data_IF_339231637464
#
_entry.id   IF_339231637464
#
_cell.length_a   1.000
_cell.length_b   1.000
_cell.length_c   1.000
_cell.angle_alpha   90.00
_cell.angle_beta   90.00
_cell.angle_gamma   90.00
#
_symmetry.space_group_name_H-M   'P 1'
#
loop_
_entity.id
_entity.type
_entity.pdbx_description
1 polymer ?
#
# COMPACT_ATOMS: atom_id res chain seq x y z
N UNK A 1 30.47 21.53 70.15
CA UNK A 1 30.34 20.33 68.78
C UNK A 1 29.47 19.62 68.66
N UNK A 2 28.59 18.93 69.21
CA UNK A 2 27.58 18.46 68.92
C UNK A 2 26.53 19.12 68.70
N UNK A 3 25.82 20.04 68.23
CA UNK A 3 24.82 20.74 67.79
C UNK A 3 25.36 20.93 66.10
N UNK A 4 26.44 20.86 65.64
CA UNK A 4 26.97 21.17 64.48
C UNK A 4 27.10 19.50 63.78
N UNK A 5 27.56 18.29 64.34
CA UNK A 5 26.87 16.87 64.20
C UNK A 5 25.44 16.98 63.39
N UNK A 6 24.55 16.75 64.11
CA UNK A 6 23.32 16.38 64.22
C UNK A 6 22.83 17.16 62.27
N UNK A 7 23.14 18.68 62.35
CA UNK A 7 23.20 18.82 60.96
C UNK A 7 23.70 18.91 59.63
N UNK A 8 24.56 18.83 59.89
CA UNK A 8 25.37 17.78 58.51
C UNK A 8 24.97 16.11 58.54
N UNK A 9 24.47 15.26 60.11
CA UNK A 9 23.69 14.01 59.36
C UNK A 9 22.46 14.03 58.74
N UNK A 10 21.48 15.46 59.02
CA UNK A 10 20.23 15.57 58.25
C UNK A 10 20.42 16.10 57.06
N UNK A 11 21.33 16.96 56.81
CA UNK A 11 21.47 17.29 55.38
C UNK A 11 22.51 16.23 54.76
N UNK A 12 22.88 15.38 55.12
CA UNK A 12 23.54 14.26 54.47
C UNK A 12 22.11 13.32 53.89
N UNK A 13 21.11 12.57 54.76
CA UNK A 13 20.17 12.38 54.71
C UNK A 13 19.47 12.77 53.68
N UNK A 14 19.39 14.26 53.72
CA UNK A 14 18.23 14.50 52.92
C UNK A 14 18.61 14.54 51.71
N UNK A 15 19.84 14.88 51.40
CA UNK A 15 20.43 14.43 50.04
C UNK A 15 20.71 13.00 49.58
N UNK A 16 20.67 12.18 50.23
CA UNK A 16 20.38 10.68 50.26
C UNK A 16 18.84 10.55 49.68
N UNK A 17 18.33 11.39 50.25
CA UNK A 17 16.71 10.93 49.72
C UNK A 17 16.11 11.37 48.98
N UNK A 18 16.99 12.31 48.04
CA UNK A 18 16.60 13.34 46.76
C UNK A 18 17.23 12.48 46.00
N UNK A 19 18.35 11.60 46.22
CA UNK A 19 19.12 10.82 44.98
C UNK A 19 18.57 9.41 44.40
N UNK A 20 17.29 9.07 45.38
CA UNK A 20 16.57 7.79 45.00
C UNK A 20 15.52 8.11 44.07
N UNK A 21 15.32 9.52 43.10
CA UNK A 21 13.96 9.09 42.95
C UNK A 21 14.36 8.97 41.06
N UNK A 22 14.15 7.61 40.75
CA UNK A 22 14.05 7.25 39.71
C UNK A 22 12.95 7.43 38.73
N UNK A 23 12.37 7.86 38.18
CA UNK A 23 11.25 8.39 37.19
C UNK A 23 11.68 7.09 36.44
N UNK A 24 10.47 6.01 36.18
CA UNK A 24 10.80 5.30 34.91
C UNK A 24 10.23 5.69 33.74
N UNK A 25 11.51 6.28 32.97
CA UNK A 25 11.20 6.56 31.59
C UNK A 25 10.14 5.65 30.98
N UNK A 26 9.30 5.49 30.49
CA UNK A 26 8.47 4.99 29.87
C UNK A 26 8.83 5.45 28.45
N UNK A 27 9.11 4.25 27.28
CA UNK A 27 8.94 5.02 26.23
C UNK A 27 8.06 5.14 25.98
N UNK A 28 7.75 6.44 25.25
CA UNK A 28 6.67 6.80 24.34
C UNK A 28 6.42 6.32 22.96
N UNK A 29 5.52 5.35 23.33
CA UNK A 29 5.27 4.96 21.79
C UNK A 29 4.81 5.86 20.82
N UNK A 30 5.16 6.12 19.90
CA UNK A 30 4.92 7.28 18.45
C UNK A 30 3.84 6.52 17.63
N UNK A 31 2.38 6.65 17.65
CA UNK A 31 1.86 5.98 17.22
C UNK A 31 0.63 6.55 16.46
N UNK A 32 0.47 6.49 14.94
CA UNK A 32 -0.50 7.30 13.90
C UNK A 32 -1.65 6.54 13.74
N UNK A 33 -3.01 7.02 14.04
CA UNK A 33 -3.97 6.53 13.96
C UNK A 33 -4.76 6.51 12.78
N UNK A 34 -6.02 6.18 11.80
CA UNK A 34 -6.76 6.87 10.83
C UNK A 34 -8.17 6.93 11.63
N UNK A 35 -8.37 7.65 12.35
CA UNK A 35 -9.85 7.69 12.78
C UNK A 35 -10.75 8.42 11.95
N UNK A 36 -11.78 7.65 11.66
CA UNK A 36 -13.11 8.13 10.47
C UNK A 36 -12.71 8.01 9.00
N UNK A 37 -11.21 7.26 9.08
CA UNK A 37 -11.48 7.02 7.72
C UNK A 37 -12.05 5.24 7.55
N UNK A 38 -13.37 4.73 6.30
CA UNK A 38 -13.80 3.26 6.48
C UNK A 38 -12.76 2.50 5.85
N UNK A 39 -12.93 1.51 6.81
CA UNK A 39 -12.23 0.49 6.14
C UNK A 39 -10.64 0.44 6.92
N UNK A 40 -10.48 1.16 7.42
CA UNK A 40 -9.25 1.80 8.10
C UNK A 40 -8.92 1.65 9.68
N UNK A 41 -8.79 0.61 9.80
CA UNK A 41 -8.64 0.07 11.34
C UNK A 41 -7.43 0.01 12.04
N UNK A 42 -6.27 0.12 11.05
CA UNK A 42 -4.77 -0.28 11.81
C UNK A 42 -3.92 1.43 11.95
N UNK A 43 -2.97 0.96 13.19
CA UNK A 43 -2.01 2.50 12.90
C UNK A 43 -0.64 2.07 12.67
N UNK A 44 -0.09 2.86 12.33
CA UNK A 44 1.26 3.01 12.36
C UNK A 44 2.13 3.18 13.55
N UNK A 45 3.29 2.36 13.96
CA UNK A 45 3.71 3.12 14.85
C UNK A 45 5.37 2.94 14.77
N UNK A 46 6.29 3.42 15.94
CA UNK A 46 7.62 3.54 15.82
C UNK A 46 8.32 3.64 14.85
N UNK A 47 9.10 2.85 14.08
CA UNK A 47 10.17 3.00 13.19
C UNK A 47 9.39 3.49 11.97
N UNK A 48 8.32 2.17 12.12
CA UNK A 48 7.66 2.14 10.71
C UNK A 48 6.75 3.63 10.35
N UNK A 49 6.02 4.41 11.54
CA UNK A 49 5.46 5.86 11.72
C UNK A 49 6.72 6.68 10.87
N UNK A 50 8.20 6.83 11.42
CA UNK A 50 9.01 7.20 11.28
C UNK A 50 9.44 7.00 9.58
N UNK A 51 9.41 5.97 9.13
CA UNK A 51 9.55 5.93 8.03
C UNK A 51 8.82 6.26 6.75
N UNK A 52 7.26 5.51 7.14
CA UNK A 52 5.77 6.28 6.36
C UNK A 52 6.09 8.06 6.22
N UNK A 53 5.99 8.73 7.62
CA UNK A 53 6.34 10.34 7.29
C UNK A 53 7.63 10.58 6.56
N UNK A 54 8.71 10.15 6.67
CA UNK A 54 9.78 10.58 5.60
C UNK A 54 10.02 10.47 4.21
N UNK A 55 8.70 9.45 3.75
CA UNK A 55 9.50 9.09 2.41
C UNK A 55 8.17 8.96 2.09
N UNK A 56 7.28 10.09 1.67
CA UNK A 56 6.00 10.24 1.36
C UNK A 56 5.05 9.95 1.26
N UNK A 57 4.65 9.08 2.92
CA UNK A 57 3.46 8.63 3.43
C UNK A 57 1.87 8.65 2.92
N UNK A 58 0.68 9.09 2.89
CA UNK A 58 -0.34 9.24 2.29
C UNK A 58 -0.29 9.08 0.92
N UNK A 59 0.47 9.66 -0.20
CA UNK A 59 0.56 9.88 -1.41
C UNK A 59 1.09 8.46 -1.87
N UNK A 60 2.27 7.59 -1.11
CA UNK A 60 3.44 7.33 -1.85
C UNK A 60 3.26 5.62 -0.71
N UNK A 61 2.86 5.33 0.04
CA UNK A 61 2.34 4.45 0.80
C UNK A 61 0.53 4.07 0.98
N UNK A 62 -0.17 4.67 1.13
CA UNK A 62 -1.52 4.91 1.49
C UNK A 62 -1.35 4.55 3.22
N UNK A 63 -2.85 3.74 3.17
CA UNK A 63 -3.31 3.93 4.49
C UNK A 63 -2.44 2.47 4.61
N UNK A 64 -2.45 2.13 6.41
CA UNK A 64 -2.23 0.65 6.91
C UNK A 64 -3.22 -0.03 7.12
N UNK A 65 -2.89 -1.17 5.94
CA UNK A 65 -3.86 -2.25 5.99
C UNK A 65 -4.04 -3.49 7.11
N UNK A 66 -2.70 -3.38 8.32
CA UNK A 66 -2.53 -4.59 8.54
C UNK A 66 -2.09 -3.63 10.70
N UNK A 67 -1.71 -3.97 11.44
CA UNK A 67 -1.08 -3.68 12.24
C UNK A 67 0.21 -4.69 12.10
N UNK A 68 1.54 -3.94 12.36
CA UNK A 68 2.61 -4.97 12.64
C UNK A 68 2.75 -6.37 13.06
N UNK A 69 3.16 -7.41 12.33
CA UNK A 69 3.39 -7.99 12.51
C UNK A 69 4.48 -9.42 12.06
N UNK A 70 5.08 -10.48 13.05
CA UNK A 70 5.91 -11.55 12.03
C UNK A 70 5.60 -12.09 11.34
N UNK A 71 6.61 -12.15 10.15
CA UNK A 71 6.22 -13.10 8.81
C UNK A 71 7.53 -13.40 8.08
N UNK A 72 7.12 -14.69 7.86
CA UNK A 72 8.14 -15.22 7.36
C UNK A 72 8.15 -14.71 5.51
N UNK A 73 8.79 -14.09 5.02
CA UNK A 73 8.95 -14.24 3.37
C UNK A 73 10.29 -14.97 2.89
N UNK A 74 10.37 -15.03 1.75
CA UNK A 74 11.49 -15.78 1.11
C UNK A 74 13.36 -15.41 1.59
N UNK A 75 12.89 -14.22 2.42
CA UNK A 75 14.62 -13.22 2.74
C UNK A 75 14.71 -13.59 4.14
N UNK A 76 13.55 -14.27 4.75
CA UNK A 76 13.85 -14.39 6.12
C UNK A 76 12.27 -13.97 7.30
N UNK A 77 12.34 -14.13 8.15
CA UNK A 77 11.64 -13.86 9.42
C UNK A 77 11.31 -12.44 9.88
N UNK A 78 11.04 -11.25 9.10
CA UNK A 78 10.34 -10.01 10.23
C UNK A 78 9.34 -9.40 10.23
N UNK A 79 9.57 -8.33 11.42
CA UNK A 79 8.32 -7.64 11.80
C UNK A 79 7.91 -7.20 10.51
N UNK A 80 6.89 -6.80 9.74
CA UNK A 80 6.16 -6.59 8.70
C UNK A 80 5.06 -5.69 8.95
N UNK A 81 4.51 -5.08 8.28
CA UNK A 81 3.41 -4.11 8.63
C UNK A 81 2.85 -4.09 6.58
N UNK A 82 2.05 -4.29 6.04
CA UNK A 82 1.19 -3.90 4.72
C UNK A 82 0.33 -2.63 4.77
N UNK A 83 0.73 -1.80 3.51
CA UNK A 83 -0.22 -0.25 3.32
C UNK A 83 -0.96 -1.19 2.07
N UNK A 84 -1.71 0.33 1.92
CA UNK A 84 -2.36 -0.13 0.33
C UNK A 84 -0.98 -0.37 -0.90
N UNK A 85 0.01 -0.03 -0.72
CA UNK A 85 0.96 0.35 -1.88
C UNK A 85 2.00 -0.81 -1.73
N UNK A 86 2.28 -0.91 -0.51
CA UNK A 86 3.54 -1.45 0.09
C UNK A 86 3.46 -2.36 1.23
N UNK A 87 4.38 -3.16 1.53
CA UNK A 87 4.97 -4.07 2.69
C UNK A 87 6.15 -3.56 3.15
N UNK A 88 6.25 -2.98 4.55
CA UNK A 88 7.70 -2.61 5.09
C UNK A 88 7.59 -4.25 5.62
N UNK A 89 9.27 -4.08 5.82
CA UNK A 89 10.02 -4.70 6.35
C UNK A 89 11.31 -4.19 7.42
N UNK A 90 11.18 -4.64 8.56
CA UNK A 90 11.82 -4.19 9.61
C UNK A 90 13.27 -4.90 9.52
N UNK A 91 14.43 -4.66 9.63
CA UNK A 91 15.82 -4.98 9.21
C UNK A 91 16.69 -4.78 10.36
N UNK A 92 16.58 -4.66 11.65
CA UNK A 92 17.34 -4.20 12.88
C UNK A 92 19.04 -4.03 12.56
N UNK A 93 19.34 -5.67 11.55
CA UNK A 93 20.81 -5.82 11.58
C UNK A 93 21.38 -4.26 10.63
N UNK A 94 20.26 -3.59 9.85
CA UNK A 94 21.09 -2.90 8.63
C UNK A 94 20.93 -1.46 9.60
N UNK A 95 21.71 -0.23 8.67
CA UNK A 95 21.72 0.87 9.65
C UNK A 95 21.05 1.40 8.57
N UNK A 96 20.47 2.59 9.32
CA UNK A 96 19.34 3.32 8.71
C UNK A 96 19.66 4.13 7.28
N UNK A 97 19.47 4.34 6.23
CA UNK A 97 17.95 4.12 6.17
C UNK A 97 17.47 2.47 5.63
N UNK A 98 18.09 1.81 5.64
CA UNK A 98 18.12 0.60 5.39
C UNK A 98 17.36 -0.11 6.19
N UNK A 99 17.40 -0.10 7.00
CA UNK A 99 16.58 -0.94 8.38
C UNK A 99 14.81 -0.75 8.58
N UNK A 100 14.24 -0.54 7.02
CA UNK A 100 13.42 -1.02 6.96
C UNK A 100 13.10 -0.56 5.27
N UNK A 101 12.82 -1.83 4.91
CA UNK A 101 13.28 -2.48 3.00
C UNK A 101 11.89 -2.64 2.78
N UNK A 102 11.31 -2.42 1.83
CA UNK A 102 10.24 -2.81 0.90
C UNK A 102 10.15 -3.84 0.34
N UNK A 103 9.47 -4.57 0.49
CA UNK A 103 9.06 -5.95 -0.05
C UNK A 103 9.04 -5.87 -1.50
N UNK A 104 9.34 -6.83 -2.43
CA UNK A 104 9.15 -6.85 -3.89
C UNK A 104 7.86 -7.02 -4.37
N UNK A 105 7.08 -6.41 -3.87
CA UNK A 105 5.80 -6.83 -4.47
C UNK A 105 5.11 -6.42 -6.15
N UNK A 106 6.19 -6.07 -6.63
CA UNK A 106 5.40 -5.86 -8.25
C UNK A 106 6.28 -7.03 -8.71
N UNK A 107 7.21 -7.84 -8.34
CA UNK A 107 7.83 -9.14 -8.67
C UNK A 107 7.22 -10.07 -8.33
N UNK A 108 6.63 -10.35 -6.87
CA UNK A 108 5.61 -11.24 -6.29
C UNK A 108 4.53 -11.00 -6.95
N UNK A 109 3.77 -9.98 -6.99
CA UNK A 109 2.64 -10.02 -8.06
C UNK A 109 2.77 -10.39 -9.55
N UNK A 110 3.25 -10.09 -10.39
CA UNK A 110 4.00 -10.47 -11.52
C UNK A 110 4.19 -12.06 -11.57
N UNK A 111 4.67 -12.65 -10.41
CA UNK A 111 4.83 -14.38 -10.23
C UNK A 111 3.24 -14.69 -10.10
N UNK A 112 2.60 -14.16 -8.88
CA UNK A 112 1.38 -14.35 -9.00
C UNK A 112 0.10 -14.21 -10.10
N UNK A 113 0.42 -13.46 -10.89
CA UNK A 113 -0.25 -13.58 -12.66
C UNK A 113 0.78 -14.45 -13.20
N UNK A 114 1.38 -15.25 -13.23
CA UNK A 114 1.95 -16.12 -14.48
C UNK A 114 2.67 -15.66 -15.08
N UNK A 115 3.72 -14.59 -14.64
CA UNK A 115 4.07 -13.56 -15.49
C UNK A 115 5.53 -13.57 -15.27
N UNK A 116 6.33 -14.31 -16.49
CA UNK A 116 8.29 -14.44 -16.37
C UNK A 116 8.06 -12.94 -17.11
N UNK A 117 8.61 -12.27 -16.00
CA UNK A 117 8.94 -10.82 -16.86
C UNK A 117 10.45 -10.62 -17.46
N UNK A 118 10.92 -11.72 -16.85
CA UNK A 118 12.64 -11.71 -17.88
C UNK A 118 12.04 -12.24 -19.30
N UNK A 119 11.02 -12.97 -19.66
CA UNK A 119 10.45 -13.16 -21.41
C UNK A 119 9.74 -12.56 -21.52
N UNK A 120 9.49 -11.35 -21.37
CA UNK A 120 8.70 -10.32 -21.87
C UNK A 120 9.21 -9.45 -23.24
N UNK A 121 8.45 -8.96 -24.00
CA UNK A 121 9.45 -8.32 -24.76
C UNK A 121 9.98 -6.86 -24.49
N UNK A 122 11.39 -6.84 -24.74
CA UNK A 122 11.80 -5.31 -24.56
C UNK A 122 10.84 -4.39 -25.74
N UNK A 123 11.14 -3.18 -24.81
CA UNK A 123 10.30 -1.99 -26.25
C UNK A 123 11.80 -1.36 -26.97
N UNK A 124 12.04 -0.98 -27.94
CA UNK A 124 13.25 -0.49 -28.83
C UNK A 124 13.91 0.89 -27.69
N UNK A 125 15.10 0.67 -27.98
CA UNK A 125 16.32 1.53 -27.37
C UNK A 125 15.91 2.54 -27.58
N UNK A 126 15.63 3.72 -26.10
CA UNK A 126 15.15 5.62 -26.45
C UNK A 126 16.09 6.24 -26.42
N UNK A 127 17.64 7.13 -26.70
CA UNK A 127 18.11 7.42 -26.19
C UNK A 127 17.19 8.82 -25.20
N UNK A 128 16.39 9.28 -24.69
CA UNK A 128 15.35 9.84 -24.02
C UNK A 128 14.90 9.24 -22.59
N UNK A 129 15.46 7.67 -22.66
CA UNK A 129 14.98 6.57 -21.33
C UNK A 129 16.43 6.90 -20.58
N UNK A 130 16.41 6.47 -19.70
CA UNK A 130 17.24 5.88 -18.24
C UNK A 130 16.90 3.81 -19.03
N UNK A 131 17.99 3.41 -18.80
CA UNK A 131 18.33 2.15 -18.99
C UNK A 131 18.54 1.49 -17.67
N UNK A 132 18.29 0.53 -17.45
CA UNK A 132 18.75 -0.12 -16.00
C UNK A 132 19.38 -1.45 -16.50
N UNK A 133 20.96 -1.44 -16.43
CA UNK A 133 21.44 -2.43 -16.91
C UNK A 133 21.56 -3.87 -16.56
N UNK A 134 20.85 -3.81 -15.06
CA UNK A 134 20.43 -4.73 -14.73
C UNK A 134 19.36 -6.28 -15.26
N UNK A 135 18.29 -4.84 -15.41
CA UNK A 135 17.37 -6.11 -16.44
C UNK A 135 17.25 -5.69 -17.78
N UNK A 136 17.97 -4.39 -18.53
CA UNK A 136 18.05 -4.36 -19.49
C UNK A 136 16.49 -3.27 -19.88
N UNK A 137 15.81 -2.75 -19.08
CA UNK A 137 14.35 -1.97 -18.70
C UNK A 137 14.62 -0.80 -19.31
N UNK A 138 13.67 0.19 -19.51
CA UNK A 138 14.02 1.63 -19.78
C UNK A 138 12.45 2.00 -18.63
N UNK A 139 13.22 3.32 -17.93
CA UNK A 139 12.05 3.95 -17.53
C UNK A 139 12.22 5.46 -18.31
N UNK A 140 11.51 5.36 -18.85
CA UNK A 140 10.78 6.56 -20.20
C UNK A 140 9.68 7.75 -19.63
N UNK A 141 9.82 9.09 -19.23
CA UNK A 141 8.94 9.73 -18.59
C UNK A 141 7.54 9.23 -19.16
N UNK A 142 5.89 9.77 -18.32
CA UNK A 142 6.50 10.13 -16.91
C UNK A 142 6.93 9.25 -15.88
N UNK A 143 7.20 7.70 -16.17
CA UNK A 143 7.51 6.97 -14.81
C UNK A 143 9.21 7.52 -14.52
N UNK A 144 10.09 7.60 -15.37
CA UNK A 144 11.20 8.06 -15.11
C UNK A 144 11.46 9.17 -14.12
N UNK A 145 11.04 10.48 -14.59
CA UNK A 145 10.46 11.61 -13.54
C UNK A 145 10.17 11.06 -12.60
N UNK A 146 9.06 9.65 -12.41
CA UNK A 146 8.64 9.94 -10.85
C UNK A 146 9.58 9.05 -10.27
N UNK A 147 9.99 8.17 -10.48
CA UNK A 147 11.05 7.48 -10.37
C UNK A 147 12.42 8.47 -9.79
N UNK A 148 12.62 9.52 -10.13
CA UNK A 148 14.12 10.42 -10.06
C UNK A 148 13.35 10.97 -8.44
N UNK A 149 12.25 12.12 -8.98
CA UNK A 149 11.69 12.68 -7.95
C UNK A 149 11.35 11.99 -6.75
N UNK A 150 11.02 10.87 -6.25
CA UNK A 150 10.33 10.20 -5.10
C UNK A 150 11.51 9.17 -4.93
N UNK A 151 12.35 9.36 -3.94
CA UNK A 151 13.67 8.75 -3.02
C UNK A 151 13.54 8.80 -1.79
N UNK A 152 14.38 7.71 -1.23
CA UNK A 152 14.50 7.56 -0.10
C UNK A 152 15.31 9.03 0.87
N UNK A 153 14.75 9.62 1.71
CA UNK A 153 15.69 10.67 2.16
C UNK A 153 17.09 10.10 2.99
N UNK A 154 18.27 10.86 2.72
CA UNK A 154 19.49 10.38 3.33
C UNK A 154 20.42 9.47 2.30
N UNK A 155 20.12 9.95 1.02
CA UNK A 155 20.79 8.79 -0.19
C UNK A 155 20.78 9.54 -1.38
N UNK A 156 21.53 9.41 -1.82
CA UNK A 156 21.60 9.96 -3.67
C UNK A 156 20.51 9.55 -4.22
N UNK A 157 19.57 10.20 -5.05
CA UNK A 157 18.63 10.32 -5.63
C UNK A 157 18.60 9.01 -6.41
N UNK A 158 19.29 8.54 -7.32
CA UNK A 158 19.69 7.28 -7.33
C UNK A 158 19.49 5.87 -6.37
N UNK A 159 19.98 6.05 -5.87
CA UNK A 159 19.88 5.07 -4.63
C UNK A 159 18.70 4.52 -3.66
N UNK A 160 18.55 6.09 -3.27
CA UNK A 160 17.12 6.42 -2.76
C UNK A 160 15.77 5.77 -3.40
N UNK A 161 15.83 6.35 -5.08
CA UNK A 161 15.16 5.65 -5.87
C UNK A 161 14.99 4.09 -5.89
N UNK A 162 16.26 3.77 -6.02
CA UNK A 162 16.56 1.96 -6.37
C UNK A 162 15.99 1.31 -4.58
N UNK A 163 16.38 2.06 -3.60
CA UNK A 163 15.60 1.77 -2.41
C UNK A 163 14.32 1.31 -2.31
N UNK A 164 13.37 2.43 -2.89
CA UNK A 164 12.51 2.86 -2.97
C UNK A 164 11.75 2.09 -3.78
N UNK A 165 11.75 1.72 -4.61
CA UNK A 165 11.14 1.07 -6.15
C UNK A 165 11.94 0.28 -6.58
N UNK A 166 13.04 0.23 -6.67
CA UNK A 166 14.14 -1.03 -7.32
C UNK A 166 14.02 -0.71 -8.87
N UNK A 167 14.49 -1.50 -9.68
CA UNK A 167 14.71 -1.75 -10.81
C UNK A 167 13.16 -1.88 -11.91
N UNK A 168 13.24 -1.63 -12.81
CA UNK A 168 12.27 -1.55 -13.82
C UNK A 168 12.34 -3.08 -14.20
N UNK A 169 11.11 -4.15 -14.61
CA UNK A 169 11.46 -5.35 -14.62
C UNK A 169 10.25 -5.31 -15.71
N UNK A 170 9.44 -4.28 -16.11
CA UNK A 170 8.77 -4.70 -17.61
C UNK A 170 9.19 -3.54 -18.26
N UNK A 171 8.53 -3.10 -19.56
CA UNK A 171 8.44 -1.96 -20.01
C UNK A 171 6.84 -1.55 -19.76
N UNK A 172 6.73 -0.03 -20.49
CA UNK A 172 5.60 0.17 -20.43
C UNK A 172 4.43 -0.35 -21.45
N UNK A 173 3.43 -0.48 -20.54
CA UNK A 173 2.55 -1.56 -21.79
C UNK A 173 0.85 -0.56 -20.83
N UNK A 174 -0.05 -0.73 -22.10
CA UNK A 174 -1.21 -0.71 -21.90
C UNK A 174 -1.94 -1.76 -21.07
N UNK A 175 -2.34 -1.92 -19.92
CA UNK A 175 -3.01 -2.93 -19.19
C UNK A 175 -3.78 -2.10 -18.35
N UNK A 176 -5.16 -3.05 -18.44
CA UNK A 176 -6.50 -3.11 -17.41
C UNK A 176 -6.08 -3.14 -16.18
N UNK A 177 -6.02 -2.19 -15.30
CA UNK A 177 -6.16 -2.29 -13.75
C UNK A 177 -6.99 -2.67 -13.04
N UNK A 178 -7.01 -3.02 -11.59
CA UNK A 178 -8.11 -3.66 -11.06
C UNK A 178 -9.24 -2.84 -10.78
N UNK A 179 -8.80 -1.48 -11.20
CA UNK A 179 -10.05 -0.87 -10.96
C UNK A 179 -11.20 -0.55 -12.54
N UNK A 180 -10.66 -1.41 -13.38
CA UNK A 180 -10.94 -1.82 -14.71
C UNK A 180 -10.53 -0.61 -16.01
N UNK A 181 -9.61 0.37 -15.80
CA UNK A 181 -9.57 1.21 -16.68
C UNK A 181 -8.44 0.80 -17.23
N UNK A 182 -8.25 1.24 -18.31
CA UNK A 182 -6.97 0.96 -19.30
C UNK A 182 -5.75 2.05 -19.56
N UNK A 183 -4.29 1.81 -18.74
CA UNK A 183 -3.69 3.25 -18.19
C UNK A 183 -2.16 2.62 -18.94
N UNK A 184 -1.66 3.24 -19.37
CA UNK A 184 0.29 2.62 -19.45
C UNK A 184 0.26 2.42 -18.03
N UNK A 185 1.02 0.87 -17.87
CA UNK A 185 1.74 0.83 -16.89
C UNK A 185 3.01 -0.13 -16.87
N UNK A 186 3.55 0.46 -15.60
CA UNK A 186 4.73 -0.17 -15.80
C UNK A 186 5.45 -0.97 -14.53
N UNK A 187 5.94 -2.37 -14.33
CA UNK A 187 6.22 -2.72 -13.25
C UNK A 187 7.56 -2.76 -12.70
N UNK A 188 7.76 -2.01 -11.42
CA UNK A 188 9.22 -2.06 -10.73
C UNK A 188 8.86 -3.30 -9.93
N UNK A 189 10.50 -3.39 -9.40
CA UNK A 189 10.69 -4.77 -8.28
C UNK A 189 9.60 -4.32 -6.94
N UNK A 190 9.54 -3.33 -6.83
CA UNK A 190 8.65 -2.91 -5.42
C UNK A 190 7.54 -2.44 -5.57
N UNK A 191 7.00 -2.17 -7.30
CA UNK A 191 5.70 -1.19 -7.63
C UNK A 191 5.05 -1.46 -9.03
N UNK A 192 3.78 -1.46 -8.73
CA UNK A 192 3.50 -1.07 -10.28
C UNK A 192 3.15 0.64 -10.50
N UNK A 193 3.75 1.27 -11.08
CA UNK A 193 3.20 2.25 -12.09
C UNK A 193 2.39 2.77 -12.99
N UNK A 194 0.90 3.56 -12.61
CA UNK A 194 -0.22 3.76 -13.75
C UNK A 194 0.26 5.29 -14.33
N UNK A 195 -0.23 5.50 -15.70
CA UNK A 195 -0.23 7.00 -15.81
C UNK A 195 -1.80 7.03 -16.14
N UNK A 196 -1.86 8.30 -15.19
CA UNK A 196 -3.35 8.76 -15.63
C UNK A 196 -3.62 10.33 -15.74
N UNK A 197 -3.51 10.41 -16.87
CA UNK A 197 -2.97 11.68 -17.76
C UNK A 197 -4.07 12.87 -17.57
N UNK A 198 -5.12 12.39 -17.42
CA UNK A 198 -6.33 13.41 -16.98
C UNK A 198 -6.83 13.75 -15.27
N UNK A 199 -5.50 13.54 -14.46
CA UNK A 199 -5.28 13.76 -13.46
C UNK A 199 -4.54 15.08 -13.24
N UNK A 200 -4.31 16.23 -12.49
CA UNK A 200 -3.69 16.96 -11.83
C UNK A 200 -1.73 16.48 -12.00
N UNK A 201 -1.08 17.43 -12.96
CA UNK A 201 0.31 17.14 -12.90
C UNK A 201 1.31 15.75 -11.77
N UNK A 202 0.83 16.34 -10.61
CA UNK A 202 1.27 15.87 -9.40
C UNK A 202 0.39 14.40 -8.93
N UNK A 203 -0.52 13.87 -9.89
CA UNK A 203 -1.21 12.58 -9.42
C UNK A 203 -1.13 11.86 -10.89
N UNK A 204 -0.69 12.64 -11.97
CA UNK A 204 -0.18 11.87 -12.99
C UNK A 204 -0.02 10.35 -13.12
N UNK A 205 1.31 10.02 -12.20
CA UNK A 205 1.72 9.05 -11.80
C UNK A 205 0.95 8.57 -10.90
N UNK A 206 0.52 7.86 -10.90
CA UNK A 206 -0.14 6.94 -9.20
C UNK A 206 0.59 5.13 -8.73
N UNK A 207 0.24 4.95 -7.64
CA UNK A 207 0.96 3.62 -7.57
C UNK A 207 0.02 2.41 -7.45
N UNK A 208 -0.19 1.46 -8.10
CA UNK A 208 -1.36 0.35 -8.20
C UNK A 208 -1.23 0.00 -6.40
N UNK A 209 -2.50 -0.64 -5.69
CA UNK A 209 -2.56 -1.06 -4.69
C UNK A 209 -2.09 -2.45 -4.17
N UNK A 210 -0.58 -2.65 -4.27
CA UNK A 210 -0.19 -3.83 -4.28
C UNK A 210 0.17 -4.57 -3.09
N UNK A 211 -0.33 -3.57 -2.25
CA UNK A 211 -0.29 -4.51 -0.43
C UNK A 211 -1.90 -4.86 -0.21
N UNK A 212 -2.71 -3.94 -0.74
CA UNK A 212 -4.10 -4.71 -1.04
C UNK A 212 -3.54 -5.96 -1.35
N UNK A 213 -3.63 -5.77 -3.11
CA UNK A 213 -3.48 -6.87 -3.81
C UNK A 213 -3.34 -8.22 -3.29
N UNK A 214 -2.04 -8.06 -2.53
CA UNK A 214 -1.10 -9.24 -2.52
C UNK A 214 -1.88 -10.00 -0.81
N UNK A 215 -2.22 -8.51 -0.14
CA UNK A 215 -3.25 -9.29 0.84
C UNK A 215 -4.27 -10.33 0.69
N UNK A 216 -5.49 -9.69 -0.45
CA UNK A 216 -6.65 -10.38 -0.18
C UNK A 216 -6.14 -11.29 -1.25
N UNK A 217 -5.43 -11.91 -2.03
CA UNK A 217 -5.07 -12.71 -2.78
C UNK A 217 -4.30 -14.38 -1.43
N UNK A 218 -3.78 -13.44 -0.33
CA UNK A 218 -3.09 -14.44 0.79
C UNK A 218 -4.22 -14.76 1.75
N UNK A 219 -5.22 -14.02 1.77
CA UNK A 219 -6.82 -14.40 2.31
C UNK A 219 -7.71 -15.31 1.44
N UNK A 220 -7.44 -15.38 0.49
CA UNK A 220 -8.28 -16.09 -0.60
C UNK A 220 -8.00 -17.59 -0.61
N UNK A 221 -6.25 -17.79 -0.43
CA UNK A 221 -5.44 -19.05 -0.44
C UNK A 221 -5.60 -19.75 1.45
N UNK A 222 -5.79 -19.45 1.79
CA UNK A 222 -6.17 -19.97 3.52
C UNK A 222 -7.66 -20.29 3.38
N UNK A 223 -8.36 -20.29 3.05
CA UNK A 223 -9.92 -20.68 2.91
C UNK A 223 -10.46 -20.14 4.05
N UNK A 224 -11.50 -19.19 3.71
CA UNK A 224 -13.11 -19.86 4.27
C UNK A 224 -13.32 -18.45 5.25
N UNK A 225 -13.75 -17.59 4.46
CA UNK A 225 -14.46 -16.13 5.11
C UNK A 225 -13.58 -14.91 5.87
N UNK A 226 -13.45 -14.12 5.05
CA UNK A 226 -13.97 -12.79 5.14
C UNK A 226 -14.05 -11.76 4.08
N UNK A 227 -15.50 -11.35 3.22
CA UNK A 227 -15.89 -10.66 2.35
C UNK A 227 -15.39 -9.20 2.86
N UNK A 228 -14.95 -8.63 3.83
CA UNK A 228 -15.26 -7.33 4.14
C UNK A 228 -14.24 -6.47 3.46
N UNK A 229 -12.96 -6.83 2.68
CA UNK A 229 -12.50 -5.74 1.89
C UNK A 229 -13.43 -5.17 0.85
N UNK A 230 -14.88 -4.87 1.02
CA UNK A 230 -15.06 -3.52 0.18
C UNK A 230 -14.43 -2.95 -0.87
N UNK A 231 -14.29 -2.93 -2.30
CA UNK A 231 -13.63 -2.09 -3.00
C UNK A 231 -13.81 -0.60 -2.37
N UNK A 232 -12.13 0.04 -1.86
CA UNK A 232 -11.95 0.74 -1.55
C UNK A 232 -12.35 1.92 -2.14
N UNK A 233 -13.72 2.92 -2.21
CA UNK A 233 -14.32 4.06 -2.86
C UNK A 233 -13.14 4.71 -3.08
N UNK A 234 -12.93 4.70 -4.91
CA UNK A 234 -11.87 5.95 -5.27
C UNK A 234 -11.76 7.05 -4.44
N UNK A 235 -10.57 7.30 -3.85
CA UNK A 235 -10.47 8.03 -2.99
C UNK A 235 -8.85 8.87 -3.86
N UNK A 236 -9.44 10.13 -4.50
CA UNK A 236 -8.18 10.78 -4.79
C UNK A 236 -8.10 11.67 -4.03
N UNK A 237 -7.23 11.62 -3.21
CA UNK A 237 -6.57 12.53 -2.11
C UNK A 237 -6.28 13.85 -3.09
N UNK A 238 -7.16 15.01 -2.91
CA UNK A 238 -6.53 16.08 -3.76
C UNK A 238 -6.37 17.15 -2.09
N UNK A 239 -5.04 17.18 -2.81
CA UNK A 239 -4.14 17.75 -1.53
C UNK A 239 -3.96 17.33 -0.03
N UNK A 240 -2.87 17.19 0.47
CA UNK A 240 -2.86 16.63 1.77
C UNK A 240 -1.91 18.16 2.18
N UNK A 241 -2.20 19.06 3.23
CA UNK A 241 -1.27 19.37 4.16
C UNK A 241 -0.41 18.43 4.91
N UNK A 242 0.94 19.12 5.44
CA UNK A 242 1.90 18.36 6.26
C UNK A 242 1.35 18.06 7.10
N UNK A 243 0.13 18.37 8.10
CA UNK A 243 -0.44 17.92 9.40
C UNK A 243 -1.19 16.33 8.95
N UNK A 244 -1.62 15.84 8.28
CA UNK A 244 -2.51 14.77 7.67
C UNK A 244 -4.21 15.25 7.98
N UNK A 245 -4.29 16.02 7.55
CA UNK A 245 -5.57 16.49 7.07
C UNK A 245 -5.77 15.96 5.94
N UNK A 246 -6.90 15.79 5.84
CA UNK A 246 -6.75 15.24 4.42
C UNK A 246 -8.43 15.72 4.03
N UNK A 247 -9.21 16.34 2.90
CA UNK A 247 -10.06 17.03 2.59
C UNK A 247 -10.78 15.46 2.11
N UNK A 248 -11.69 14.60 2.36
CA UNK A 248 -12.51 13.82 1.92
C UNK A 248 -13.37 14.22 0.60
N UNK A 249 -13.31 14.60 -0.29
CA UNK A 249 -14.09 14.66 -1.62
C UNK A 249 -15.30 12.99 -1.79
N UNK A 250 -16.38 12.76 -1.40
CA UNK A 250 -16.92 11.93 -1.60
C UNK A 250 -17.56 11.94 -2.93
N UNK A 251 -16.84 10.89 -3.24
CA UNK A 251 -17.33 10.46 -4.90
C UNK A 251 -18.54 9.21 -4.90
N UNK A 252 -19.80 9.22 -5.20
CA UNK A 252 -20.91 8.35 -5.51
C UNK A 252 -20.23 7.59 -6.66
N UNK A 253 -19.91 6.24 -6.31
CA UNK A 253 -19.80 5.13 -7.26
C UNK A 253 -21.00 4.33 -7.93
N UNK A 254 -21.60 4.43 -9.04
CA UNK A 254 -22.60 4.10 -9.85
C UNK A 254 -21.84 3.20 -10.32
N UNK A 255 -22.36 1.83 -9.02
CA UNK A 255 -21.94 0.74 -9.61
C UNK A 255 -22.87 -0.61 -10.92
N UNK A 256 -22.45 -0.67 -11.97
CA UNK A 256 -23.05 -1.14 -12.89
C UNK A 256 -23.23 -3.01 -12.76
N UNK A 257 -24.26 -3.70 -12.00
CA UNK A 257 -24.14 -4.80 -11.53
C UNK A 257 -24.94 -5.63 -12.90
N UNK A 258 -24.04 -6.17 -13.53
CA UNK A 258 -24.65 -7.55 -14.66
C UNK A 258 -24.62 -8.50 -13.63
N UNK A 259 -25.81 -8.90 -13.49
CA UNK A 259 -25.75 -10.51 -13.00
C UNK A 259 -25.94 -11.57 -14.52
N UNK A 260 -24.97 -12.67 -14.67
CA UNK A 260 -24.93 -13.64 -15.88
C UNK A 260 -25.58 -14.58 -14.93
N UNK A 261 -26.47 -15.40 -15.57
CA UNK A 261 -27.61 -16.33 -14.76
C UNK A 261 -27.30 -17.42 -13.68
N UNK A 262 -28.44 -17.34 -12.98
CA UNK A 262 -28.49 -18.84 -11.34
C UNK A 262 -27.76 -19.70 -11.94
N UNK A 263 -26.78 -20.13 -10.62
CA UNK A 263 -26.60 -21.13 -10.52
C UNK A 263 -27.76 -22.64 -10.84
N UNK A 264 -27.15 -23.63 -11.59
CA UNK A 264 -27.99 -24.74 -11.75
C UNK A 264 -28.63 -25.62 -13.13
N UNK A 265 -28.20 -26.61 -13.84
CA UNK A 265 -28.91 -26.65 -15.28
C UNK A 265 -29.18 -27.96 -15.14
N UNK A 266 -30.33 -28.69 -15.73
CA UNK A 266 -30.21 -29.72 -16.23
C UNK A 266 -30.35 -29.50 -17.92
N UNK A 267 -29.96 -30.43 -18.62
CA UNK A 267 -29.98 -31.50 -19.76
C UNK A 267 -31.56 -31.14 -20.84
N UNK A 268 -30.53 -30.69 -22.13
CA UNK A 268 -31.39 -31.35 -23.26
C UNK A 268 -32.46 -30.12 -23.70
N UNK A 269 -32.20 -29.60 -25.28
CA UNK A 269 -32.75 -29.15 -25.73
C UNK A 269 -31.97 -28.11 -26.61
N UNK A 270 -30.95 -28.38 -27.77
CA UNK A 270 -31.11 -28.09 -29.33
C UNK A 270 -31.46 -26.77 -29.77
N UNK A 271 -30.35 -26.12 -30.67
CA UNK A 271 -30.74 -25.35 -31.05
C UNK A 271 -31.14 -24.08 -31.32
N UNK A 272 -29.69 -22.58 -31.73
CA UNK A 272 -29.98 -21.90 -32.26
C UNK A 272 -30.55 -20.62 -31.75
N UNK A 273 -30.69 -19.81 -32.70
CA UNK A 273 -29.19 -18.29 -32.35
C UNK A 273 -30.29 -16.92 -31.54
N UNK A 274 -29.56 -16.28 -31.07
CA UNK A 274 -29.92 -14.61 -30.81
C UNK A 274 -31.17 -14.32 -29.64
N UNK A 275 -31.12 -13.69 -28.91
CA UNK A 275 -31.94 -13.22 -27.81
C UNK A 275 -31.45 -12.43 -26.94
N UNK A 276 -30.86 -11.17 -27.35
CA UNK A 276 -30.61 -9.92 -26.30
C UNK A 276 -32.26 -9.63 -25.34
N UNK A 277 -31.99 -10.03 -24.24
CA UNK A 277 -32.24 -9.55 -23.30
C UNK A 277 -31.91 -8.51 -22.26
N UNK A 278 -31.41 -7.13 -22.44
CA UNK A 278 -31.15 -6.50 -21.51
C UNK A 278 -32.52 -6.22 -20.56
N UNK A 279 -32.24 -6.67 -19.29
CA UNK A 279 -32.70 -5.62 -18.43
C UNK A 279 -32.01 -4.60 -17.74
N UNK A 280 -32.07 -3.58 -18.05
CA UNK A 280 -31.47 -2.07 -17.79
C UNK A 280 -32.17 -1.44 -16.35
N UNK A 281 -32.00 -1.74 -15.23
CA UNK A 281 -32.25 -1.12 -14.07
C UNK A 281 -30.92 -0.51 -13.41
N UNK A 282 -30.72 1.03 -13.24
CA UNK A 282 -30.36 1.67 -12.76
C UNK A 282 -30.97 1.37 -11.13
N UNK A 283 -30.20 0.91 -9.50
CA UNK A 283 -30.81 0.92 -8.39
C UNK A 283 -29.62 1.77 -7.87
N UNK A 284 -30.49 2.88 -7.00
CA UNK A 284 -29.87 3.79 -6.28
C UNK A 284 -30.08 3.08 -4.79
N UNK A 285 -28.46 2.09 -4.37
CA UNK A 285 -28.61 1.93 -2.98
C UNK A 285 -28.07 2.84 -1.95
N UNK A 286 -28.61 2.82 -0.92
CA UNK A 286 -27.96 3.75 0.23
C UNK A 286 -27.49 2.80 1.37
N UNK A 287 -25.99 2.66 0.91
CA UNK A 287 -25.16 1.37 2.43
C UNK A 287 -25.15 0.23 1.63
N UNK A 288 -24.52 -0.50 2.07
CA UNK A 288 -23.81 -1.79 2.20
C UNK A 288 -25.04 -3.06 1.68
N UNK A 289 -24.84 -3.42 0.29
CA UNK A 289 -25.74 -4.66 0.16
C UNK A 289 -25.13 -6.18 0.35
N UNK A 290 -25.85 -6.73 0.92
CA UNK A 290 -25.32 -8.19 1.43
C UNK A 290 -25.88 -9.64 0.44
N UNK A 291 -24.77 -10.46 0.47
CA UNK A 291 -25.05 -11.38 -0.39
C UNK A 291 -26.47 -11.68 -0.84
N UNK A 292 -27.33 -11.44 0.33
CA UNK A 292 -28.59 -12.12 0.10
C UNK A 292 -29.71 -10.57 -0.86
N UNK A 293 -29.43 -9.95 -0.76
CA UNK A 293 -29.81 -8.40 -0.99
C UNK A 293 -29.71 -8.64 -3.07
N UNK A 294 -28.54 -8.66 -2.89
CA UNK A 294 -27.95 -9.03 -4.08
C UNK A 294 -28.40 -10.13 -5.43
N UNK A 295 -28.38 -11.19 -4.51
CA UNK A 295 -29.80 -12.25 -5.23
C UNK A 295 -31.01 -12.10 -5.16
N UNK A 296 -31.52 -11.21 -4.36
CA UNK A 296 -32.64 -10.50 -4.55
C UNK A 296 -32.94 -9.69 -5.59
N UNK A 297 -32.02 -8.43 -5.70
CA UNK A 297 -31.70 -7.82 -6.67
C UNK A 297 -32.12 -8.40 -8.32
N UNK A 298 -31.28 -9.66 -8.14
CA UNK A 298 -31.31 -10.51 -9.90
C UNK A 298 -32.57 -11.54 -9.97
N UNK A 299 -33.28 -11.12 -9.03
CA UNK A 299 -34.61 -12.25 -9.24
C UNK A 299 -35.99 -11.39 -10.29
#
# INVERSE_FOLDING_TARGET
MRRYTIRCAVLVLLTLWLATRTTPVQAQTNVQCFKGVPGIGSCIADRFLEYWTQNGGLPVFGYPLTPAFQQQTPEGTFLVQYFERQRFELHPEHRRPYDVLLGRLGDEMLGRLGRSWRAEPTNPYDPNCWTAPQTGRSLCDPFGRYWNDHYLLGLSPTDGALALWGLPLTDTRIERNPDGDSVATQWLERARYEHHPNNPKEYQVLLGRLGAEVLDGTRATIGGISNNHQAAARQIVIGSERDGSATVVNYTATTTISCSDKGAVPANLLDRPQLKLSATGVFTAQGTLNATAIIALCR
#
